data_IF_313050910280
#
_entry.id   IF_313050910280
#
_cell.length_a   1.000
_cell.length_b   1.000
_cell.length_c   1.000
_cell.angle_alpha   90.00
_cell.angle_beta   90.00
_cell.angle_gamma   90.00
#
_symmetry.space_group_name_H-M   'P 1'
#
loop_
_entity.id
_entity.type
_entity.pdbx_description
1 polymer ?
#
# COMPACT_ATOMS: atom_id res chain seq x y z
N UNK A 1 28.17 -29.27 2.49
CA UNK A 1 27.20 -28.24 3.01
C UNK A 1 26.94 -27.17 2.62
N UNK A 2 26.67 -26.29 1.32
CA UNK A 2 26.13 -25.13 0.60
C UNK A 2 25.16 -24.64 1.61
N UNK A 3 26.13 -23.54 2.52
CA UNK A 3 25.28 -22.23 3.30
C UNK A 3 24.21 -21.90 2.38
N UNK A 4 22.97 -22.22 2.90
CA UNK A 4 21.96 -21.53 2.69
C UNK A 4 21.77 -20.31 2.54
N UNK A 5 22.22 -19.44 1.35
CA UNK A 5 22.13 -17.93 0.54
C UNK A 5 21.22 -17.09 0.73
N UNK A 6 20.87 -16.73 2.15
CA UNK A 6 19.84 -16.02 2.64
C UNK A 6 19.65 -15.04 1.80
N UNK A 7 18.61 -14.06 1.84
CA UNK A 7 18.61 -12.72 1.26
C UNK A 7 19.94 -11.67 1.65
N UNK A 8 20.39 -10.94 0.73
CA UNK A 8 21.70 -10.21 1.20
C UNK A 8 21.22 -8.84 1.28
N UNK A 9 21.39 -8.64 2.79
CA UNK A 9 21.47 -7.23 3.79
C UNK A 9 22.09 -6.27 2.93
N UNK A 10 21.76 -5.78 1.60
CA UNK A 10 21.58 -5.01 0.59
C UNK A 10 21.51 -3.32 1.10
N UNK A 11 20.05 -3.39 1.79
CA UNK A 11 19.51 -2.57 1.96
C UNK A 11 20.56 -1.21 3.04
N UNK A 12 20.83 -0.02 3.34
CA UNK A 12 21.02 0.94 4.08
C UNK A 12 19.92 1.61 4.91
N UNK A 13 19.81 1.93 5.91
CA UNK A 13 18.91 2.77 6.81
C UNK A 13 18.28 3.81 5.91
N UNK A 14 19.68 4.52 5.08
CA UNK A 14 18.79 5.61 4.21
C UNK A 14 17.27 4.93 3.31
N UNK A 15 17.68 4.12 2.72
CA UNK A 15 16.86 3.44 1.90
C UNK A 15 15.31 2.50 2.46
N UNK A 16 15.82 2.19 3.92
CA UNK A 16 14.65 1.75 4.01
C UNK A 16 13.79 2.59 4.88
N UNK A 17 14.71 4.13 4.90
CA UNK A 17 13.52 5.36 5.24
C UNK A 17 12.71 5.62 4.47
N UNK A 18 13.54 5.85 3.53
CA UNK A 18 13.02 6.39 2.18
C UNK A 18 11.71 5.59 1.60
N UNK A 19 12.04 4.11 1.43
CA UNK A 19 11.07 3.55 0.79
C UNK A 19 9.48 3.08 2.00
N UNK A 20 9.93 3.46 3.29
CA UNK A 20 8.77 3.44 4.38
C UNK A 20 8.44 4.87 3.94
N UNK A 21 8.78 6.30 3.71
CA UNK A 21 8.11 7.04 3.19
C UNK A 21 7.19 7.37 2.03
N UNK A 22 8.03 6.73 1.10
CA UNK A 22 7.84 6.39 -0.42
C UNK A 22 6.86 5.44 -0.61
N UNK A 23 6.43 4.71 0.21
CA UNK A 23 5.53 3.36 0.08
C UNK A 23 4.16 4.01 0.35
N UNK A 24 4.02 4.60 0.95
CA UNK A 24 2.65 5.22 1.69
C UNK A 24 1.99 6.43 0.78
N UNK A 25 2.73 6.86 -0.16
CA UNK A 25 2.79 7.74 -1.33
C UNK A 25 2.58 7.43 -2.97
N UNK A 26 1.57 6.83 -3.32
CA UNK A 26 1.23 5.74 -4.08
C UNK A 26 0.17 6.64 -5.41
N UNK A 27 0.02 5.83 -5.96
CA UNK A 27 -1.74 5.99 -7.31
C UNK A 27 -2.68 5.92 -6.10
N UNK A 28 -3.51 5.97 -5.21
CA UNK A 28 -4.33 5.89 -4.20
C UNK A 28 -4.61 7.15 -3.65
N UNK A 29 -3.11 7.94 -3.74
CA UNK A 29 -3.18 9.66 -3.34
C UNK A 29 -3.37 10.03 -4.21
N UNK A 30 -2.40 10.18 -5.26
CA UNK A 30 -3.09 10.98 -6.64
C UNK A 30 -3.69 10.68 -7.78
N UNK A 31 -4.46 9.36 -7.71
CA UNK A 31 -5.49 9.27 -8.42
C UNK A 31 -6.69 9.10 -7.80
N UNK A 32 -6.68 7.82 -6.87
CA UNK A 32 -7.74 7.29 -5.83
C UNK A 32 -8.66 8.77 -5.41
N UNK A 33 -7.52 9.63 -4.70
CA UNK A 33 -8.50 10.57 -4.22
C UNK A 33 -9.65 11.53 -4.77
N UNK A 34 -9.69 11.44 -5.95
CA UNK A 34 -10.58 12.23 -6.63
C UNK A 34 -11.91 11.36 -6.41
N UNK A 35 -11.93 10.12 -7.11
CA UNK A 35 -12.96 9.54 -6.42
C UNK A 35 -13.41 9.05 -5.25
N UNK A 36 -12.45 9.52 -3.93
CA UNK A 36 -12.81 9.60 -2.44
C UNK A 36 -13.39 11.31 -2.51
N UNK A 37 -12.90 12.08 -2.78
CA UNK A 37 -13.55 13.59 -3.20
C UNK A 37 -14.81 13.47 -3.34
N UNK A 38 -15.09 13.19 -4.74
CA UNK A 38 -16.44 12.97 -5.04
C UNK A 38 -17.57 11.79 -4.19
N UNK A 39 -16.94 10.92 -3.87
CA UNK A 39 -18.47 10.20 -2.74
C UNK A 39 -18.25 10.83 -1.57
N UNK A 40 -17.43 11.73 -0.33
CA UNK A 40 -17.41 12.18 0.14
C UNK A 40 -17.33 13.70 0.21
N UNK A 41 -17.13 14.54 -0.08
CA UNK A 41 -16.73 15.96 -0.51
C UNK A 41 -15.60 16.37 0.15
N UNK A 42 -15.53 17.58 1.04
CA UNK A 42 -14.80 17.72 2.04
C UNK A 42 -14.32 16.91 3.42
N UNK A 43 -15.21 16.09 3.75
CA UNK A 43 -15.55 14.97 4.59
C UNK A 43 -14.49 13.66 4.51
N UNK A 44 -14.04 13.56 3.30
CA UNK A 44 -12.85 12.70 2.93
C UNK A 44 -11.41 13.29 3.63
N UNK A 45 -11.71 14.39 4.53
CA UNK A 45 -10.33 14.83 5.33
C UNK A 45 -10.72 13.48 6.58
N UNK A 46 -12.11 13.54 7.36
CA UNK A 46 -12.20 12.95 8.05
C UNK A 46 -12.24 11.16 8.21
N UNK A 47 -12.27 10.63 6.58
CA UNK A 47 -11.70 10.05 6.40
C UNK A 47 -10.22 9.55 6.41
N UNK A 48 -9.77 10.29 5.59
CA UNK A 48 -8.27 9.94 5.88
C UNK A 48 -7.76 9.88 7.47
N UNK A 49 -8.30 10.61 8.18
CA UNK A 49 -8.04 10.43 9.42
C UNK A 49 -8.51 9.18 10.49
N UNK A 50 -9.93 9.23 10.39
CA UNK A 50 -9.77 7.41 11.12
C UNK A 50 -9.60 6.39 10.19
N UNK A 51 -9.54 6.40 9.15
CA UNK A 51 -8.94 5.11 8.15
C UNK A 51 -7.32 5.05 8.42
N UNK A 52 -6.64 6.71 8.48
CA UNK A 52 -5.11 6.42 9.09
C UNK A 52 -4.88 5.98 10.62
N UNK A 53 -6.03 6.69 11.59
CA UNK A 53 -5.57 5.92 12.98
C UNK A 53 -5.74 4.32 12.98
N UNK A 54 -6.91 3.86 12.37
CA UNK A 54 -6.78 2.30 12.15
C UNK A 54 -5.73 1.70 11.59
N UNK A 55 -5.23 2.48 10.51
CA UNK A 55 -3.29 1.79 10.12
C UNK A 55 -2.33 1.79 10.62
N UNK A 56 -2.65 2.90 11.38
CA UNK A 56 -1.28 3.44 12.40
C UNK A 56 -2.14 1.87 13.32
N UNK A 57 -2.76 1.34 14.04
CA UNK A 57 -2.83 0.47 14.94
C UNK A 57 -2.32 -0.27 13.89
N UNK A 58 -2.82 -1.11 12.92
CA UNK A 58 -2.30 -2.15 12.30
C UNK A 58 -1.15 -2.16 12.20
N UNK A 59 0.15 -0.83 11.83
CA UNK A 59 1.38 -0.65 11.81
C UNK A 59 2.23 -1.31 13.47
N UNK A 60 2.01 -0.33 14.48
CA UNK A 60 1.86 -0.64 15.71
C UNK A 60 1.86 -2.40 15.88
N UNK A 61 0.95 -2.95 15.52
CA UNK A 61 0.84 -4.18 15.68
C UNK A 61 2.04 -5.33 14.80
N UNK A 62 1.88 -4.73 13.30
CA UNK A 62 3.16 -5.49 13.07
C UNK A 62 4.75 -5.07 13.12
N UNK A 63 4.46 -4.12 14.19
CA UNK A 63 5.73 -3.44 14.55
C UNK A 63 6.67 -4.27 15.86
N UNK A 64 5.40 -4.66 16.34
CA UNK A 64 5.84 -5.47 18.16
C UNK A 64 5.91 -6.40 17.58
N UNK A 65 5.29 -7.32 16.57
CA UNK A 65 6.09 -8.99 16.03
C UNK A 65 7.18 -8.82 15.69
N UNK A 66 7.69 -7.89 14.59
CA UNK A 66 8.53 -7.09 13.78
C UNK A 66 9.86 -6.87 14.68
N UNK A 67 9.88 -6.13 15.96
CA UNK A 67 10.73 -6.06 16.87
C UNK A 67 11.34 -7.04 17.56
N UNK A 68 9.94 -7.94 18.22
CA UNK A 68 10.39 -8.74 19.06
C UNK A 68 10.88 -10.65 18.46
N UNK A 69 10.91 -9.90 17.23
CA UNK A 69 11.20 -11.19 16.27
C UNK A 69 11.95 -11.19 14.80
N UNK A 70 12.66 -10.42 14.10
CA UNK A 70 12.62 -9.91 12.68
C UNK A 70 13.47 -11.15 12.20
N UNK A 71 12.10 -11.48 11.41
CA UNK A 71 12.57 -12.52 10.16
C UNK A 71 12.30 -12.45 8.67
N UNK A 72 12.58 -13.07 7.90
CA UNK A 72 12.14 -12.80 6.52
C UNK A 72 11.10 -13.54 6.27
N UNK A 73 10.09 -12.81 6.00
CA UNK A 73 8.65 -13.46 4.99
C UNK A 73 7.47 -12.45 6.54
N UNK A 74 8.32 -12.13 7.39
CA UNK A 74 7.37 -10.74 8.27
C UNK A 74 6.11 -11.74 8.73
N UNK A 75 5.47 -10.80 8.30
CA UNK A 75 3.54 -10.80 8.72
C UNK A 75 3.22 -12.84 8.43
N UNK A 76 3.84 -13.34 6.51
CA UNK A 76 3.30 -14.52 6.65
C UNK A 76 4.12 -15.87 7.83
N UNK A 77 5.21 -15.20 8.27
CA UNK A 77 5.85 -15.92 9.37
C UNK A 77 5.23 -15.77 10.44
N UNK A 78 4.87 -14.90 11.21
CA UNK A 78 4.12 -14.74 12.34
C UNK A 78 2.39 -15.09 12.38
N UNK A 79 2.23 -15.27 11.18
CA UNK A 79 0.75 -15.84 11.39
C UNK A 79 0.66 -17.33 10.98
N UNK A 80 2.05 -18.27 10.58
CA UNK A 80 2.62 -19.55 10.69
C UNK A 80 2.83 -19.76 12.49
N UNK A 81 3.63 -18.71 12.61
CA UNK A 81 3.81 -19.14 14.12
C UNK A 81 2.66 -19.17 15.46
N UNK A 82 1.60 -18.01 15.15
CA UNK A 82 1.21 -18.01 16.16
C UNK A 82 -0.25 -17.96 15.90
N UNK A 83 -0.58 -18.61 14.85
CA UNK A 83 -2.00 -18.60 14.13
C UNK A 83 -2.22 -20.13 13.36
N UNK A 84 -0.98 -20.80 13.12
CA UNK A 84 -1.03 -21.79 12.22
C UNK A 84 -0.65 -22.02 10.84
N UNK A 85 0.13 -22.64 10.62
CA UNK A 85 0.29 -22.74 9.07
C UNK A 85 -0.76 -22.56 8.14
N UNK A 86 -1.77 -22.92 8.14
CA UNK A 86 -2.79 -22.53 7.04
C UNK A 86 -3.41 -20.95 7.44
N UNK A 87 -3.38 -20.44 8.37
CA UNK A 87 -3.12 -19.23 8.09
C UNK A 87 -1.79 -18.32 7.70
N UNK A 88 -0.74 -18.66 7.89
CA UNK A 88 0.12 -18.27 7.64
C UNK A 88 0.44 -18.10 5.91
N UNK A 89 0.12 -19.89 5.44
CA UNK A 89 -0.63 -19.66 3.90
C UNK A 89 -1.09 -18.67 3.38
N UNK A 90 -2.53 -18.84 3.60
CA UNK A 90 -3.63 -17.58 3.13
C UNK A 90 -2.97 -16.25 3.28
N UNK A 91 -2.44 -16.12 4.50
CA UNK A 91 -1.62 -14.63 4.48
C UNK A 91 -0.87 -14.21 3.39
N UNK A 92 0.14 -14.88 3.47
CA UNK A 92 1.13 -14.70 2.26
C UNK A 92 1.05 -14.90 0.51
N UNK A 93 0.30 -15.75 0.63
CA UNK A 93 -0.51 -15.71 -0.68
C UNK A 93 -1.48 -14.72 -1.19
N UNK A 94 -2.30 -14.12 -0.21
CA UNK A 94 -3.28 -13.10 -0.06
C UNK A 94 -2.50 -11.38 -0.08
N UNK A 95 -1.31 -11.15 0.26
CA UNK A 95 -0.54 -10.85 0.14
C UNK A 95 -0.09 -10.59 -1.17
N UNK A 96 0.56 -11.34 -1.91
CA UNK A 96 1.21 -11.50 -3.13
C UNK A 96 0.02 -11.46 -4.01
N UNK A 97 -1.03 -11.67 -3.86
CA UNK A 97 -2.43 -11.18 -4.16
C UNK A 97 -2.43 -10.18 -4.71
N UNK A 98 -2.39 -9.07 -3.37
CA UNK A 98 -2.26 -7.56 -3.22
C UNK A 98 -1.64 -7.00 -4.20
N UNK A 99 -0.31 -7.35 -3.82
CA UNK A 99 0.50 -6.97 -4.86
C UNK A 99 0.29 -7.04 -6.00
N UNK A 100 -0.05 -7.85 -6.76
CA UNK A 100 -0.50 -7.60 -7.73
C UNK A 100 -1.71 -7.44 -8.47
N UNK A 101 -2.31 -7.29 -7.97
CA UNK A 101 -4.25 -6.01 -8.01
C UNK A 101 -3.64 -4.93 -8.11
N UNK A 102 -2.97 -4.40 -7.23
CA UNK A 102 -2.11 -2.72 -6.42
C UNK A 102 -1.59 -2.72 -7.93
N UNK A 103 -0.12 -3.12 -8.48
CA UNK A 103 0.57 -2.97 -9.25
C UNK A 103 -0.20 -2.75 -10.44
N UNK A 104 -1.75 -3.25 -10.82
CA UNK A 104 -2.29 -3.62 -11.91
C UNK A 104 -3.17 -2.48 -11.93
N UNK A 105 -3.44 -1.54 -11.05
CA UNK A 105 -3.73 -0.27 -10.72
C UNK A 105 -3.06 0.60 -10.67
N UNK A 106 -1.71 0.55 -10.24
CA UNK A 106 -0.50 1.56 -10.91
C UNK A 106 -0.17 1.51 -12.19
N UNK A 107 -0.48 0.24 -12.51
CA UNK A 107 0.10 0.48 -14.26
C UNK A 107 -0.74 1.32 -14.81
N UNK A 108 -1.89 0.89 -14.43
CA UNK A 108 -3.41 1.70 -15.08
C UNK A 108 -3.03 3.40 -14.97
N UNK A 109 -2.83 3.45 -13.95
CA UNK A 109 -2.76 4.92 -13.38
C UNK A 109 -1.87 5.41 -13.99
N UNK A 110 -0.65 4.51 -14.01
CA UNK A 110 0.77 5.23 -15.33
C UNK A 110 0.34 5.75 -16.75
N UNK A 111 -0.63 4.52 -17.20
CA UNK A 111 -0.87 4.60 -18.33
C UNK A 111 -2.59 5.94 -18.35
N UNK A 112 -3.02 6.19 -17.41
CA UNK A 112 -3.44 7.44 -17.24
C UNK A 112 -3.24 9.00 -17.51
N UNK A 113 -1.80 8.46 -16.89
CA UNK A 113 -1.04 9.85 -16.46
C UNK A 113 0.06 10.32 -17.95
N UNK A 114 0.03 9.46 -18.59
CA UNK A 114 0.85 9.25 -19.72
C UNK A 114 -0.36 9.50 -21.16
N UNK A 115 -1.49 9.60 -20.48
CA UNK A 115 -2.15 10.21 -21.47
C UNK A 115 -2.48 11.83 -21.63
N UNK A 116 -1.92 12.66 -20.72
CA UNK A 116 -2.24 14.00 -20.33
C UNK A 116 -0.76 15.06 -21.37
N UNK A 117 -0.15 14.14 -22.00
CA UNK A 117 0.89 14.90 -22.86
C UNK A 117 0.43 13.80 -23.98
N UNK A 118 0.10 12.76 -24.48
CA UNK A 118 0.09 11.63 -25.37
C UNK A 118 -1.69 11.29 -25.63
N UNK A 119 -2.31 12.38 -25.68
CA UNK A 119 -4.04 11.79 -25.54
C UNK A 119 -4.42 10.53 -26.94
N UNK A 120 -3.61 10.77 -27.91
CA UNK A 120 -3.76 10.14 -28.98
C UNK A 120 -3.32 8.02 -29.00
N UNK A 121 -2.23 8.42 -27.65
CA UNK A 121 -2.10 7.14 -28.10
C UNK A 121 -2.49 6.41 -27.15
N UNK A 122 -2.92 4.76 -27.19
CA UNK A 122 -3.74 4.02 -26.44
C UNK A 122 -2.88 3.76 -25.17
N UNK A 123 -4.28 3.90 -23.83
CA UNK A 123 -3.93 3.97 -22.93
C UNK A 123 -2.79 2.48 -22.36
N UNK A 124 -3.08 1.26 -23.33
CA UNK A 124 -2.56 0.00 -23.28
C UNK A 124 -0.93 0.16 -23.56
N UNK A 125 -1.01 0.28 -24.51
CA UNK A 125 0.88 0.53 -24.88
C UNK A 125 1.62 0.94 -24.57
N UNK A 126 1.13 1.99 -23.05
CA UNK A 126 2.04 3.04 -21.63
C UNK A 126 2.40 1.68 -20.57
N UNK A 127 0.98 1.47 -20.30
CA UNK A 127 1.50 0.19 -20.05
C UNK A 127 2.08 -1.07 -20.15
N UNK A 128 2.01 -1.80 -20.97
CA UNK A 128 3.04 -2.53 -21.58
C UNK A 128 4.23 -2.06 -21.60
N UNK A 129 4.74 -0.82 -21.92
CA UNK A 129 5.75 -0.28 -22.10
C UNK A 129 6.29 -0.29 -20.56
N UNK A 130 5.81 0.49 -19.67
CA UNK A 130 6.29 -0.02 -18.02
C UNK A 130 6.68 -0.90 -17.68
N UNK A 131 5.62 -2.18 -18.08
CA UNK A 131 5.56 -3.61 -17.34
C UNK A 131 6.77 -4.07 -18.02
N UNK A 132 7.24 -3.89 -19.19
CA UNK A 132 8.18 -4.45 -19.32
C UNK A 132 9.98 -3.62 -19.04
N UNK A 133 9.57 -2.94 -18.77
CA UNK A 133 10.75 -1.71 -18.15
C UNK A 133 11.21 -1.93 -16.50
N UNK A 134 10.13 -1.69 -15.90
CA UNK A 134 9.91 -2.33 -14.71
C UNK A 134 10.33 -3.77 -14.04
N UNK A 135 9.93 -4.40 -14.83
CA UNK A 135 10.30 -6.18 -15.18
C UNK A 135 11.67 -6.08 -15.18
N UNK A 136 12.36 -5.69 -16.46
CA UNK A 136 13.79 -5.36 -16.53
C UNK A 136 14.70 -5.21 -15.29
N UNK A 137 14.28 -3.97 -14.98
CA UNK A 137 15.15 -3.35 -13.92
C UNK A 137 14.91 -4.50 -12.50
N UNK A 138 14.11 -5.18 -12.41
CA UNK A 138 13.73 -5.40 -10.66
C UNK A 138 14.30 -6.65 -11.19
N UNK A 139 14.61 -7.01 -12.54
CA UNK A 139 15.52 -8.35 -12.62
C UNK A 139 17.06 -8.25 -12.25
N UNK A 140 17.56 -6.91 -12.58
CA UNK A 140 19.17 -6.50 -12.22
C UNK A 140 19.76 -6.63 -10.99
N UNK A 141 18.88 -5.71 -9.89
CA UNK A 141 20.23 -5.90 -8.98
C UNK A 141 19.12 -4.89 -7.54
N UNK A 142 19.08 -5.62 -6.49
CA UNK A 142 18.73 -4.91 -5.25
C UNK A 142 19.07 -3.38 -4.46
N UNK A 143 20.32 -3.17 -5.11
CA UNK A 143 21.09 -1.83 -5.00
C UNK A 143 20.18 -0.73 -5.52
N UNK A 144 20.27 -1.39 -6.97
CA UNK A 144 19.44 -0.35 -8.46
C UNK A 144 17.91 -0.08 -7.72
N UNK A 145 17.44 -1.15 -6.94
CA UNK A 145 16.15 -0.79 -6.60
C UNK A 145 16.03 -0.01 -5.44
N UNK A 146 16.93 -0.36 -4.78
CA UNK A 146 16.84 0.48 -3.44
C UNK A 146 17.28 2.06 -3.83
N UNK A 147 18.35 2.22 -4.67
CA UNK A 147 18.77 4.03 -5.22
C UNK A 147 17.41 4.47 -6.18
N UNK A 148 17.37 4.19 -7.00
CA UNK A 148 15.48 4.11 -7.49
C UNK A 148 14.39 4.70 -6.95
N UNK A 149 14.40 3.47 -5.59
CA UNK A 149 12.88 3.97 -4.31
C UNK A 149 13.47 5.20 -3.79
N UNK A 150 14.73 5.24 -3.71
CA UNK A 150 15.02 6.67 -2.78
C UNK A 150 14.79 8.54 -3.46
N UNK A 151 15.48 8.10 -4.81
CA UNK A 151 15.51 9.51 -5.57
C UNK A 151 14.14 9.35 -5.94
N UNK A 152 13.43 8.66 -6.24
CA UNK A 152 11.30 8.44 -6.33
C UNK A 152 10.73 8.94 -5.16
N UNK A 153 11.28 8.62 -4.31
CA UNK A 153 10.59 8.98 -2.86
C UNK A 153 10.85 10.23 -2.40
N UNK A 154 11.76 10.63 -2.91
CA UNK A 154 12.66 12.36 -2.28
C UNK A 154 11.88 13.38 -3.32
N UNK A 155 11.25 12.72 -4.91
CA UNK A 155 11.00 13.29 -5.63
C UNK A 155 9.50 14.49 -5.39
N UNK A 156 8.80 12.26 -5.02
CA UNK A 156 7.31 12.47 -4.90
C UNK A 156 7.26 13.97 -3.05
N UNK A 157 7.87 13.69 -2.51
CA UNK A 157 7.66 13.94 -0.62
C UNK A 157 8.12 15.50 -0.79
N UNK A 158 9.31 16.34 -1.88
CA UNK A 158 9.38 17.17 -1.98
C UNK A 158 8.63 17.90 -2.59
N UNK A 159 7.70 17.29 -4.10
CA UNK A 159 6.88 17.67 -4.59
C UNK A 159 5.46 18.58 -3.74
N UNK A 160 5.11 17.60 -3.00
CA UNK A 160 4.11 17.58 -2.29
C UNK A 160 3.88 18.40 -0.65
N UNK A 161 5.04 18.78 -0.44
CA UNK A 161 5.65 19.68 0.64
C UNK A 161 5.56 21.16 -0.32
N UNK A 162 6.16 21.68 -1.66
CA UNK A 162 6.45 22.75 -2.50
C UNK A 162 4.77 22.72 -2.61
N UNK A 163 4.11 21.66 -2.86
CA UNK A 163 2.64 21.55 -3.54
C UNK A 163 1.66 22.63 -2.28
N UNK A 164 2.18 22.26 -1.29
CA UNK A 164 1.54 22.67 0.03
C UNK A 164 1.71 24.02 0.51
N UNK A 165 3.15 24.11 0.56
CA UNK A 165 3.37 25.45 0.31
C UNK A 165 3.01 26.27 -0.28
N UNK A 166 3.12 26.31 -2.08
CA UNK A 166 2.91 27.06 -3.02
C UNK A 166 1.43 27.32 -2.40
N UNK A 167 0.44 26.26 -2.18
CA UNK A 167 -1.22 26.55 -2.22
C UNK A 167 -1.40 27.46 -0.98
N UNK A 168 -0.71 26.89 0.39
CA UNK A 168 -0.83 27.88 1.59
C UNK A 168 -0.77 29.42 1.30
N UNK A 169 0.55 29.54 0.44
CA UNK A 169 0.49 30.59 -0.35
C UNK A 169 0.01 31.68 -0.93
N UNK A 170 -0.85 30.47 -1.97
CA UNK A 170 -1.70 31.49 -3.07
C UNK A 170 -3.06 31.65 -2.03
N UNK A 171 -3.00 30.95 -1.29
CA UNK A 171 -4.41 31.56 0.12
C UNK A 171 -4.07 32.45 0.79
N UNK A 172 -2.94 32.38 1.37
CA UNK A 172 -2.62 33.60 2.04
C UNK A 172 -2.03 34.88 1.99
N UNK A 173 -1.65 34.58 0.48
CA UNK A 173 -1.51 36.46 -0.24
C UNK A 173 -2.86 36.96 -1.22
N UNK A 174 -3.81 36.17 -1.02
CA UNK A 174 -5.21 36.64 -1.63
C UNK A 174 -4.48 36.78 -2.97
N UNK A 175 -4.35 35.78 -3.67
CA UNK A 175 -4.64 35.93 -5.19
C UNK A 175 -5.95 35.39 -5.59
N UNK A 176 -6.77 35.33 -5.30
CA UNK A 176 -8.48 34.86 -5.47
C UNK A 176 -8.77 35.08 -6.89
N UNK A 177 -7.44 35.52 -7.98
CA UNK A 177 -8.10 35.10 -9.17
C UNK A 177 -6.80 34.16 -10.05
N UNK A 178 -6.87 33.17 -9.25
CA UNK A 178 -5.58 32.46 -10.64
C UNK A 178 -6.28 31.30 -11.49
N UNK A 179 -6.34 32.14 -12.95
CA UNK A 179 -6.98 31.70 -14.41
C UNK A 179 -8.48 31.48 -14.16
N UNK A 180 -8.96 31.07 -13.40
CA UNK A 180 -10.37 30.83 -13.55
C UNK A 180 -11.52 31.31 -12.82
N UNK A 181 -10.71 33.01 -12.29
CA UNK A 181 -12.00 33.56 -11.29
C UNK A 181 -12.73 33.19 -10.21
N UNK A 182 -11.76 31.84 -9.82
CA UNK A 182 -12.90 31.48 -8.65
C UNK A 182 -12.17 31.65 -7.65
N UNK A 183 -13.06 31.99 -6.53
CA UNK A 183 -12.73 32.22 -5.36
C UNK A 183 -11.53 31.17 -4.47
N UNK A 184 -10.77 31.06 -4.02
CA UNK A 184 -9.66 30.63 -3.21
C UNK A 184 -9.64 30.82 -1.84
N UNK A 185 -9.69 29.43 -0.62
CA UNK A 185 -9.46 30.03 0.24
C UNK A 185 -10.41 28.72 0.80
N UNK A 186 -10.85 28.38 2.08
CA UNK A 186 -11.42 27.20 3.48
C UNK A 186 -12.72 27.67 3.00
N UNK A 187 -13.17 28.66 2.62
CA UNK A 187 -14.96 28.70 2.11
C UNK A 187 -15.38 27.63 1.71
N UNK A 188 -14.30 27.03 0.08
CA UNK A 188 -15.03 25.96 -1.05
C UNK A 188 -14.92 24.62 -0.14
N UNK A 189 -14.30 24.75 1.32
CA UNK A 189 -14.99 23.43 2.24
C UNK A 189 -16.47 23.74 2.01
N UNK A 190 -16.96 24.36 2.29
CA UNK A 190 -18.59 24.91 2.86
C UNK A 190 -19.30 25.10 1.70
N UNK A 191 -19.06 25.76 0.92
CA UNK A 191 -19.86 27.21 0.02
C UNK A 191 -20.61 25.90 -0.60
N UNK A 192 -20.42 24.55 -1.42
CA UNK A 192 -20.54 23.41 -2.21
C UNK A 192 -21.65 22.14 -1.11
N UNK A 193 -22.35 22.57 -0.52
CA UNK A 193 -23.57 21.52 0.34
C UNK A 193 -22.57 21.45 1.62
N UNK A 194 -21.85 22.21 2.01
CA UNK A 194 -21.68 21.85 3.47
C UNK A 194 -20.19 21.21 3.74
N UNK A 195 -19.54 20.99 4.53
CA UNK A 195 -18.61 19.96 5.03
C UNK A 195 -19.11 18.69 4.20
N UNK A 196 -20.23 18.07 4.86
CA UNK A 196 -20.73 16.66 4.48
C UNK A 196 -21.60 16.84 3.34
N UNK A 197 -21.57 17.29 2.12
CA UNK A 197 -22.30 17.14 1.28
C UNK A 197 -23.10 16.43 1.04
N UNK A 198 -22.35 14.92 1.15
CA UNK A 198 -23.04 13.99 0.68
C UNK A 198 -23.47 12.88 1.90
N UNK A 199 -23.43 13.67 2.61
CA UNK A 199 -24.07 13.19 4.28
C UNK A 199 -23.20 11.79 4.83
N UNK A 200 -23.36 11.35 5.70
CA UNK A 200 -22.48 10.19 6.65
C UNK A 200 -22.39 8.52 5.60
N UNK A 201 -22.92 8.84 4.73
CA UNK A 201 -23.16 7.64 3.41
C UNK A 201 -22.03 7.92 2.65
N UNK A 202 -21.86 9.42 2.34
CA UNK A 202 -20.75 9.41 1.64
C UNK A 202 -19.15 9.23 1.82
N UNK A 203 -19.40 9.84 3.05
CA UNK A 203 -18.35 9.37 4.27
C UNK A 203 -17.91 7.89 4.46
N UNK A 204 -18.98 7.13 4.58
CA UNK A 204 -18.41 5.73 4.75
C UNK A 204 -18.48 4.91 3.47
N UNK A 205 -18.90 5.16 2.46
CA UNK A 205 -18.35 5.13 0.80
C UNK A 205 -17.12 5.57 0.43
N UNK A 206 -16.38 6.37 0.71
CA UNK A 206 -15.32 6.72 0.71
C UNK A 206 -14.23 5.71 1.49
N UNK A 207 -14.41 5.09 2.05
CA UNK A 207 -13.63 4.25 2.92
C UNK A 207 -13.24 3.21 1.86
N UNK A 208 -13.98 2.87 0.89
CA UNK A 208 -13.65 1.50 0.09
C UNK A 208 -12.21 2.16 -0.67
N UNK A 209 -12.08 3.48 -1.02
CA UNK A 209 -11.24 3.62 -1.76
C UNK A 209 -9.69 4.51 -1.05
N UNK A 210 -10.29 5.15 0.41
CA UNK A 210 -9.36 5.65 1.30
C UNK A 210 -8.56 4.71 1.87
N UNK A 211 -9.07 3.29 2.16
CA UNK A 211 -7.93 2.38 2.43
C UNK A 211 -7.10 1.95 1.50
N UNK A 212 -7.32 1.58 -0.03
CA UNK A 212 -6.49 1.46 -0.51
C UNK A 212 -5.09 2.42 -0.45
N UNK A 213 -5.47 3.29 -0.55
CA UNK A 213 -4.65 5.01 -0.51
C UNK A 213 -3.69 4.13 0.66
N UNK A 214 -4.03 4.02 1.78
CA UNK A 214 -3.11 3.56 2.80
C UNK A 214 -1.61 2.02 1.71
N UNK A 215 -2.46 1.24 1.57
CA UNK A 215 -1.76 0.17 0.64
C UNK A 215 -0.37 0.11 0.70
N UNK A 216 0.48 -0.82 0.72
CA UNK A 216 1.94 -1.07 0.94
C UNK A 216 2.42 -0.27 1.96
N UNK A 217 1.75 0.47 2.74
CA UNK A 217 2.37 0.41 3.51
C UNK A 217 3.14 -0.86 4.80
N UNK A 218 2.87 -1.40 4.97
CA UNK A 218 3.21 -2.92 5.69
C UNK A 218 4.45 -2.97 4.71
N UNK A 219 4.80 -2.74 3.72
CA UNK A 219 6.26 -2.94 3.50
C UNK A 219 7.32 -3.11 4.28
N UNK A 220 7.10 -1.79 5.61
CA UNK A 220 7.90 -1.64 6.42
C UNK A 220 8.31 -2.89 7.21
N UNK A 221 6.88 -3.45 7.41
CA UNK A 221 7.37 -5.28 7.79
C UNK A 221 8.44 -6.29 7.62
N UNK A 222 7.84 -6.46 5.86
CA UNK A 222 8.50 -6.98 4.97
C UNK A 222 9.89 -6.70 4.89
N UNK A 223 10.74 -5.62 5.47
CA UNK A 223 11.95 -4.96 5.67
C UNK A 223 12.57 -5.54 6.60
N UNK A 224 11.38 -5.41 7.55
CA UNK A 224 12.32 -5.67 9.33
C UNK A 224 13.70 -6.87 8.83
N UNK A 225 13.30 -7.76 8.01
CA UNK A 225 14.72 -9.08 7.79
C UNK A 225 15.56 -8.64 7.36
N UNK A 226 16.00 -7.31 6.48
CA UNK A 226 17.08 -7.05 5.93
C UNK A 226 17.52 -5.95 5.96
N UNK A 227 16.78 -5.25 7.23
CA UNK A 227 17.54 -3.88 8.11
C UNK A 227 18.88 -4.68 9.24
N UNK A 228 19.42 -3.59 9.23
CA UNK A 228 21.11 -3.88 10.30
C UNK A 228 20.57 -3.44 11.13
N UNK A 229 19.48 -2.75 11.52
CA UNK A 229 19.34 -2.46 13.12
C UNK A 229 18.04 -2.88 13.18
N UNK A 230 17.14 -3.37 12.73
CA UNK A 230 15.60 -3.50 13.21
C UNK A 230 14.63 -2.86 14.56
N UNK A 231 15.65 -3.13 15.67
CA UNK A 231 14.60 -2.73 17.14
C UNK A 231 15.06 -0.77 16.57
N UNK A 232 15.58 -0.36 15.94
CA UNK A 232 16.05 1.22 16.28
C UNK A 232 15.04 1.49 14.88
N UNK A 233 15.35 1.24 13.64
CA UNK A 233 14.77 1.56 12.50
C UNK A 233 13.15 1.19 12.70
N UNK A 234 12.78 -0.08 12.98
CA UNK A 234 11.04 -0.30 12.64
C UNK A 234 10.02 0.88 13.63
N UNK A 235 10.84 0.72 15.17
CA UNK A 235 9.86 1.93 15.68
C UNK A 235 9.62 3.19 15.37
N UNK A 236 10.86 3.92 14.89
CA UNK A 236 11.36 4.94 13.94
C UNK A 236 10.20 5.30 12.80
N UNK A 237 10.48 4.64 11.70
CA UNK A 237 9.67 4.29 10.87
C UNK A 237 8.18 4.28 11.14
N UNK A 238 7.39 3.82 12.05
CA UNK A 238 5.85 3.37 12.40
C UNK A 238 5.92 4.73 13.11
N UNK A 239 6.89 5.08 14.55
CA UNK A 239 6.16 6.36 14.57
C UNK A 239 5.90 7.57 14.28
N UNK A 240 6.47 7.56 13.09
CA UNK A 240 6.33 8.81 11.98
C UNK A 240 5.00 8.76 10.95
N UNK A 241 3.98 7.77 11.17
CA UNK A 241 3.17 7.14 10.52
C UNK A 241 2.09 8.33 10.63
N UNK A 242 1.62 8.70 12.04
CA UNK A 242 0.21 10.12 11.86
C UNK A 242 1.09 11.39 11.48
N UNK A 243 2.37 11.56 11.76
CA UNK A 243 2.76 12.62 11.30
C UNK A 243 2.47 12.75 9.16
N UNK A 244 2.70 11.66 9.24
CA UNK A 244 2.80 11.33 7.26
C UNK A 244 1.49 11.46 7.05
N UNK A 245 0.67 10.75 7.50
CA UNK A 245 -0.53 10.75 7.11
C UNK A 245 -1.08 12.00 7.35
N UNK A 246 -0.73 13.04 8.53
CA UNK A 246 -1.56 14.08 8.54
C UNK A 246 -0.73 14.67 7.51
N UNK A 247 0.15 15.10 6.90
CA UNK A 247 1.18 15.87 6.18
C UNK A 247 0.77 15.20 4.87
N UNK A 248 0.73 14.29 4.66
CA UNK A 248 0.67 13.37 3.18
C UNK A 248 -0.37 13.32 2.49
N UNK A 249 -1.64 13.31 3.37
CA UNK A 249 -3.28 12.81 3.01
C UNK A 249 -4.00 14.05 3.11
N UNK A 250 -3.69 14.80 4.77
CA UNK A 250 -5.29 15.00 4.95
C UNK A 250 -4.83 16.96 4.83
N UNK A 251 -3.33 17.30 5.11
CA UNK A 251 -2.76 18.78 4.54
C UNK A 251 -2.87 19.13 3.00
N UNK A 252 -2.87 17.78 2.74
CA UNK A 252 -2.35 17.97 0.74
C UNK A 252 -3.90 18.00 0.14
N UNK A 253 -4.68 16.93 0.84
CA UNK A 253 -6.43 16.85 0.35
C UNK A 253 -7.06 18.48 0.53
N UNK A 254 -6.94 19.14 2.24
CA UNK A 254 -6.84 20.35 2.17
C UNK A 254 -6.84 21.34 1.45
N UNK A 255 -5.44 21.53 1.24
CA UNK A 255 -5.12 22.28 0.70
C UNK A 255 -5.85 22.45 -0.90
N UNK A 256 -5.39 21.55 -1.50
CA UNK A 256 -6.25 21.25 -2.79
C UNK A 256 -7.60 21.39 -3.22
N UNK A 257 -8.59 21.50 -2.45
CA UNK A 257 -10.29 21.46 -1.72
C UNK A 257 -9.95 23.00 -1.82
N UNK A 258 -9.42 23.59 -0.82
CA UNK A 258 -9.82 25.45 -1.03
C UNK A 258 -9.04 26.09 -1.98
N UNK A 259 -8.19 25.29 -2.81
CA UNK A 259 -7.70 26.12 -4.20
C UNK A 259 -9.00 25.94 -5.10
N UNK A 260 -9.81 25.02 -4.98
CA UNK A 260 -10.62 24.62 -6.44
C UNK A 260 -12.06 23.98 -5.63
N UNK A 261 -13.18 24.06 -6.17
CA UNK A 261 -13.71 23.81 -5.67
C UNK A 261 -14.30 22.37 -5.67
N UNK A 262 -14.58 21.14 -4.88
CA UNK A 262 -14.25 19.80 -4.54
C UNK A 262 -15.68 19.32 -5.93
N UNK A 263 -16.69 19.81 -6.32
CA UNK A 263 -17.73 19.42 -7.25
C UNK A 263 -17.18 18.93 -8.72
N UNK A 264 -15.97 20.41 -9.20
CA UNK A 264 -15.16 20.03 -10.27
C UNK A 264 -14.10 19.54 -10.43
N UNK A 265 -13.73 18.78 -9.23
CA UNK A 265 -12.69 18.13 -9.68
C UNK A 265 -13.05 16.91 -9.93
N UNK A 266 -12.07 16.18 -11.22
CA UNK A 266 -13.05 15.53 -12.29
C UNK A 266 -12.60 13.73 -11.98
N UNK A 267 -12.77 12.52 -12.23
CA UNK A 267 -12.49 11.51 -11.61
C UNK A 267 -11.45 10.99 -12.61
N UNK A 268 -11.48 11.64 -13.94
CA UNK A 268 -10.85 11.32 -14.67
C UNK A 268 -9.14 11.97 -14.71
N UNK A 269 -8.20 11.07 -14.47
CA UNK A 269 -6.80 11.74 -13.96
C UNK A 269 -6.37 12.15 -12.71
N UNK A 270 -5.16 13.24 -12.55
CA UNK A 270 -4.81 13.18 -10.69
C UNK A 270 -5.24 14.15 -10.74
N UNK A 271 -6.41 14.42 -9.75
CA UNK A 271 -6.72 15.94 -8.73
C UNK A 271 -5.93 16.69 -8.92
N UNK A 272 -4.62 16.40 -8.63
CA UNK A 272 -2.87 17.11 -8.60
C UNK A 272 -3.00 18.15 -9.36
N UNK A 273 -2.61 17.33 -10.50
CA UNK A 273 -2.80 17.98 -11.87
C UNK A 273 -3.85 19.09 -13.07
N UNK A 274 -5.15 18.22 -12.57
CA UNK A 274 -6.32 18.87 -13.01
C UNK A 274 -6.11 20.25 -12.32
N UNK A 275 -5.72 20.25 -11.03
CA UNK A 275 -6.55 21.63 -9.84
C UNK A 275 -5.69 22.61 -10.52
N UNK A 276 -3.73 22.12 -10.70
CA UNK A 276 -3.31 23.25 -11.11
C UNK A 276 -3.13 23.38 -13.13
N UNK A 277 -3.73 22.56 -13.84
CA UNK A 277 -4.44 23.28 -15.17
C UNK A 277 -5.54 24.27 -15.58
N UNK A 278 -6.22 23.40 -14.22
CA UNK A 278 -7.47 24.83 -13.96
C UNK A 278 -7.65 26.04 -14.27
N UNK A 279 -6.56 26.26 -12.81
CA UNK A 279 -5.82 27.51 -12.70
C UNK A 279 -4.91 28.02 -13.16
N UNK A 280 -5.16 27.49 -14.72
CA UNK A 280 -4.37 27.73 -15.62
C UNK A 280 -2.13 28.13 -15.67
N UNK A 281 -1.85 27.16 -14.39
CA UNK A 281 -0.62 27.42 -14.76
C UNK A 281 -0.10 26.26 -14.79
N UNK A 282 -0.01 25.82 -15.96
CA UNK A 282 0.23 24.86 -17.31
C UNK A 282 1.46 23.64 -16.52
N UNK A 283 2.53 24.82 -16.52
CA UNK A 283 3.58 24.51 -15.98
C UNK A 283 3.47 23.68 -14.58
N UNK A 284 3.09 24.23 -13.61
CA UNK A 284 3.25 23.69 -12.67
C UNK A 284 2.07 21.69 -12.86
N UNK A 285 0.98 21.99 -13.60
CA UNK A 285 0.24 20.89 -13.80
C UNK A 285 1.52 19.74 -14.79
N UNK A 286 2.34 20.49 -15.70
CA UNK A 286 3.34 19.19 -16.02
C UNK A 286 3.86 18.64 -15.05
N UNK A 287 4.70 19.50 -14.18
CA UNK A 287 6.10 19.12 -13.60
C UNK A 287 5.01 18.10 -12.47
N UNK A 288 4.13 18.65 -11.65
CA UNK A 288 2.65 17.74 -11.42
C UNK A 288 2.81 16.11 -11.52
N UNK A 289 2.70 16.10 -13.10
CA UNK A 289 2.23 15.30 -13.67
C UNK A 289 3.74 13.75 -13.47
N UNK A 290 4.91 14.81 -14.06
CA UNK A 290 6.06 14.09 -13.55
C UNK A 290 5.88 13.24 -12.35
N UNK A 291 5.65 13.88 -11.70
CA UNK A 291 5.21 13.57 -9.87
C UNK A 291 4.49 12.01 -9.71
N UNK A 292 3.09 12.26 -10.48
CA UNK A 292 2.44 10.83 -10.43
C UNK A 292 3.27 10.12 -10.83
N UNK A 293 3.31 10.30 -12.18
CA UNK A 293 4.22 9.38 -12.89
C UNK A 293 5.45 8.52 -11.93
N UNK A 294 6.09 9.51 -12.09
CA UNK A 294 7.21 8.99 -10.63
C UNK A 294 6.75 7.77 -9.32
N UNK A 295 5.96 8.83 -9.15
CA UNK A 295 4.83 7.93 -8.00
C UNK A 295 4.51 6.42 -8.03
N UNK A 296 3.77 6.70 -9.49
CA UNK A 296 3.05 5.01 -9.87
C UNK A 296 4.26 4.26 -10.53
N UNK A 297 5.50 4.79 -10.79
CA UNK A 297 6.88 3.85 -11.20
C UNK A 297 7.38 3.44 -9.83
N UNK A 298 7.29 4.24 -8.86
CA UNK A 298 8.21 3.59 -7.31
C UNK A 298 6.69 2.81 -7.01
N UNK A 299 5.36 3.05 -6.63
CA UNK A 299 4.53 1.83 -6.27
C UNK A 299 4.40 0.34 -7.38
N UNK A 300 4.62 0.34 -8.40
CA UNK A 300 4.91 -0.70 -9.13
C UNK A 300 5.88 -1.38 -8.57
N UNK A 301 7.35 -0.84 -8.34
CA UNK A 301 8.62 -1.31 -7.97
C UNK A 301 8.39 -1.84 -6.87
N UNK A 302 7.66 -1.28 -5.85
CA UNK A 302 7.56 -1.68 -4.12
C UNK A 302 7.01 -2.86 -4.43
N UNK A 303 5.73 -3.18 -5.42
CA UNK A 303 4.53 -4.10 -5.03
C UNK A 303 5.68 -5.17 -5.76
N UNK A 304 6.14 -4.95 -6.66
CA UNK A 304 6.97 -6.55 -7.26
C UNK A 304 8.39 -6.93 -6.25
N UNK A 305 8.68 -5.87 -5.24
CA UNK A 305 9.70 -6.12 -4.08
C UNK A 305 8.95 -6.71 -2.81
N UNK A 306 8.00 -6.21 -2.76
CA UNK A 306 7.09 -7.01 -1.66
C UNK A 306 6.85 -8.04 -1.72
N UNK A 307 6.19 -8.63 -3.02
CA UNK A 307 5.86 -9.53 -3.06
C UNK A 307 7.05 -10.78 -3.69
N UNK A 308 8.29 -10.21 -4.09
CA UNK A 308 9.44 -10.88 -4.02
C UNK A 308 9.42 -11.54 -2.31
N UNK A 309 9.65 -11.13 -2.00
CA UNK A 309 10.21 -11.24 -0.18
C UNK A 309 8.89 -12.06 0.30
N UNK A 310 8.00 -12.09 0.05
CA UNK A 310 7.00 -13.03 0.62
C UNK A 310 7.03 -14.12 0.34
N UNK A 311 6.83 -14.10 -1.41
CA UNK A 311 6.94 -15.36 -1.50
C UNK A 311 7.82 -16.13 -1.06
N UNK A 312 9.56 -16.12 -1.62
CA UNK A 312 10.44 -16.04 -0.84
C UNK A 312 10.72 -16.74 0.15
N UNK A 313 9.84 -16.42 1.29
CA UNK A 313 9.36 -16.86 2.65
C UNK A 313 8.21 -17.60 3.11
N UNK A 314 7.33 -17.89 2.16
CA UNK A 314 6.20 -18.58 1.90
C UNK A 314 6.96 -19.95 1.14
N UNK A 315 7.74 -19.98 0.34
CA UNK A 315 8.63 -21.03 -0.54
C UNK A 315 9.72 -22.12 0.48
N UNK A 316 10.36 -21.26 1.54
CA UNK A 316 11.58 -21.65 2.50
C UNK A 316 10.42 -22.67 3.30
N UNK A 317 9.50 -21.73 3.45
CA UNK A 317 8.52 -22.59 4.68
C UNK A 317 8.06 -23.46 3.99
N UNK A 318 7.65 -24.36 3.12
CA UNK A 318 7.04 -25.24 2.20
C UNK A 318 5.69 -24.59 1.65
N UNK A 319 5.18 -23.66 1.84
CA UNK A 319 3.99 -22.79 1.40
C UNK A 319 4.34 -22.49 -0.18
N UNK A 320 5.07 -22.44 -0.94
CA UNK A 320 5.30 -21.76 -2.21
C UNK A 320 5.95 -23.25 -2.88
N UNK A 321 6.22 -22.96 -4.42
CA UNK A 321 6.82 -23.73 -5.02
C UNK A 321 8.27 -23.61 -5.06
N UNK A 322 9.05 -24.60 -4.89
CA UNK A 322 10.37 -24.32 -4.77
C UNK A 322 11.18 -23.17 -5.27
N UNK A 323 10.71 -23.31 -6.57
CA UNK A 323 11.61 -22.14 -7.78
C UNK A 323 11.25 -20.51 -7.21
N UNK A 324 9.96 -20.14 -6.29
CA UNK A 324 10.21 -18.88 -5.60
C UNK A 324 11.55 -18.60 -4.59
N UNK A 325 12.09 -20.01 -4.20
CA UNK A 325 13.27 -19.60 -3.19
C UNK A 325 14.23 -19.83 -3.78
N UNK A 326 14.48 -19.73 -5.37
CA UNK A 326 15.42 -19.49 -5.86
C UNK A 326 15.91 -17.74 -6.13
N UNK A 327 17.35 -17.46 -6.00
CA UNK A 327 17.64 -16.04 -5.80
C UNK A 327 18.47 -16.24 -7.37
N UNK A 328 18.44 -15.07 -7.97
CA UNK A 328 19.72 -14.64 -9.25
C UNK A 328 20.58 -14.57 -8.13
N UNK A 329 21.93 -14.14 -9.44
CA UNK A 329 23.53 -13.91 -8.77
C UNK A 329 23.56 -13.11 -7.98
N UNK A 330 22.52 -11.74 -7.82
CA UNK A 330 22.39 -10.96 -7.27
C UNK A 330 21.61 -10.82 -5.93
N UNK A 331 20.94 -11.54 -5.72
CA UNK A 331 20.30 -11.90 -4.44
C UNK A 331 18.61 -11.66 -4.96
N UNK A 332 18.30 -11.38 -5.91
CA UNK A 332 16.62 -11.24 -6.33
C UNK A 332 16.29 -12.69 -6.71
N UNK A 333 15.12 -12.79 -6.19
CA UNK A 333 14.19 -13.81 -6.48
C UNK A 333 13.34 -13.77 -7.55
N UNK A 334 14.12 -13.88 -8.61
CA UNK A 334 14.13 -13.82 -10.15
C UNK A 334 12.57 -14.21 -10.53
N UNK A 335 12.24 -15.64 -10.17
CA UNK A 335 11.00 -16.20 -10.33
C UNK A 335 9.52 -15.38 -10.19
N UNK A 336 9.70 -14.65 -8.49
CA UNK A 336 8.51 -14.02 -8.30
C UNK A 336 8.56 -13.05 -9.60
N UNK A 337 9.47 -11.94 -9.90
CA UNK A 337 9.85 -11.01 -10.81
C UNK A 337 8.59 -11.25 -12.04
N UNK A 338 9.75 -12.29 -12.70
CA UNK A 338 8.81 -12.96 -14.06
C UNK A 338 7.28 -13.21 -13.83
N UNK A 339 7.04 -13.90 -12.58
CA UNK A 339 5.56 -14.09 -11.96
C UNK A 339 4.49 -13.13 -12.36
N UNK A 340 5.11 -12.01 -11.58
CA UNK A 340 4.47 -10.30 -11.29
C UNK A 340 4.27 -9.52 -12.66
N UNK A 341 5.11 -9.89 -13.71
CA UNK A 341 5.46 -9.70 -14.53
C UNK A 341 4.37 -10.04 -16.01
N UNK A 342 4.00 -11.30 -16.04
CA UNK A 342 3.37 -12.32 -16.51
C UNK A 342 1.81 -11.71 -15.99
N UNK A 343 1.88 -11.94 -14.85
CA UNK A 343 0.22 -11.04 -13.75
C UNK A 343 0.23 -9.72 -14.36
N UNK A 344 0.99 -9.09 -14.72
CA UNK A 344 0.34 -7.78 -15.14
C UNK A 344 0.25 -7.25 -16.64
N UNK A 345 0.56 -8.34 -17.20
CA UNK A 345 0.20 -8.41 -18.46
C UNK A 345 -1.75 -8.57 -18.35
N UNK A 346 -1.92 -9.47 -17.86
CA UNK A 346 -3.62 -8.99 -17.17
C UNK A 346 -4.10 -7.54 -17.25
N UNK A 347 -3.38 -6.59 -16.65
CA UNK A 347 -3.62 -5.60 -16.52
C UNK A 347 -4.20 -4.82 -17.82
N UNK A 348 -2.78 -5.13 -18.73
CA UNK A 348 -2.48 -4.38 -20.19
C UNK A 348 -4.15 -5.03 -21.27
N UNK A 349 -4.22 -6.28 -20.90
CA UNK A 349 -5.52 -6.95 -21.61
C UNK A 349 -6.71 -5.70 -20.97
N UNK A 350 -6.91 -5.87 -19.89
CA UNK A 350 -7.67 -5.03 -18.92
C UNK A 350 -8.30 -3.75 -19.76
N UNK A 351 -6.75 -3.01 -19.25
CA UNK A 351 -6.79 -1.72 -19.83
C UNK A 351 -7.11 -1.41 -21.94
N UNK A 352 -7.23 -2.64 -22.30
CA UNK A 352 -7.18 -2.88 -23.94
C UNK A 352 -8.96 -3.18 -24.14
N UNK A 353 -9.63 -3.72 -23.19
CA UNK A 353 -10.65 -4.09 -23.45
C UNK A 353 -11.65 -3.21 -22.89
N UNK A 354 -11.24 -2.82 -21.47
CA UNK A 354 -12.57 -1.79 -20.79
C UNK A 354 -12.05 -0.97 -20.43
N UNK A 355 -11.32 -0.21 -20.82
CA UNK A 355 -10.61 1.36 -20.47
C UNK A 355 -11.23 1.93 -19.00
N UNK A 356 -12.72 2.36 -19.37
CA UNK A 356 -12.94 3.12 -18.60
C UNK A 356 -12.99 2.21 -17.33
N UNK A 357 -13.19 3.15 -15.87
CA UNK A 357 -13.48 2.76 -14.75
C UNK A 357 -12.69 1.20 -14.60
N UNK A 358 -11.62 0.73 -15.02
CA UNK A 358 -10.77 -0.32 -14.35
C UNK A 358 -10.09 -0.06 -13.39
N UNK A 359 -9.71 1.44 -13.08
CA UNK A 359 -9.24 1.23 -11.92
C UNK A 359 -9.55 1.19 -10.67
N UNK A 360 -10.90 2.03 -10.91
CA UNK A 360 -11.63 1.82 -9.77
C UNK A 360 -12.16 0.24 -9.24
N UNK A 361 -12.47 -0.55 -10.00
CA UNK A 361 -12.59 -1.68 -9.96
C UNK A 361 -11.31 -2.83 -9.53
N UNK A 362 -10.70 -1.97 -9.97
CA UNK A 362 -9.23 -2.58 -9.07
C UNK A 362 -9.14 -2.12 -8.22
N UNK A 363 -9.01 -1.09 -7.72
CA UNK A 363 -8.96 -0.68 -6.58
C UNK A 363 -9.45 -0.98 -5.59
N UNK A 364 -10.54 -1.56 -5.71
CA UNK A 364 -11.51 -1.81 -4.46
C UNK A 364 -11.37 -3.37 -4.31
N UNK A 365 -10.84 -4.31 -5.53
CA UNK A 365 -10.24 -5.56 -5.23
C UNK A 365 -9.08 -5.26 -4.37
N UNK A 366 -7.92 -4.72 -4.87
CA UNK A 366 -7.15 -4.77 -4.17
C UNK A 366 -7.32 -3.73 -2.43
N UNK A 367 -8.32 -2.99 -2.05
CA UNK A 367 -8.84 -3.02 -0.84
C UNK A 367 -9.54 -4.18 -0.13
N UNK A 368 -10.22 -4.84 -0.68
CA UNK A 368 -10.44 -5.96 -0.28
C UNK A 368 -8.64 -6.83 0.77
N UNK A 369 -8.31 -6.96 -0.42
CA UNK A 369 -6.60 -7.97 -0.13
C UNK A 369 -5.74 -7.35 0.68
N UNK A 370 -5.78 -5.68 1.13
CA UNK A 370 -5.36 -5.12 1.90
C UNK A 370 -5.86 -5.27 3.29
N UNK A 371 -6.77 -4.78 3.23
CA UNK A 371 -7.67 -5.04 4.65
C UNK A 371 -7.28 -6.55 5.47
N UNK A 372 -7.91 -7.31 4.39
CA UNK A 372 -7.64 -8.99 4.75
C UNK A 372 -6.27 -9.26 5.30
N UNK A 373 -5.35 -8.36 4.49
CA UNK A 373 -4.06 -8.54 4.83
C UNK A 373 -3.78 -8.22 6.60
N UNK A 374 -4.23 -6.42 6.89
CA UNK A 374 -4.40 -5.94 8.17
C UNK A 374 -4.94 -6.48 9.02
N UNK A 375 -6.33 -6.81 8.83
CA UNK A 375 -6.75 -8.11 9.55
C UNK A 375 -6.09 -9.15 9.89
N UNK A 376 -5.41 -10.19 9.05
CA UNK A 376 -5.15 -11.04 9.86
C UNK A 376 -3.53 -11.04 10.50
N UNK A 377 -2.70 -9.32 10.26
CA UNK A 377 -2.03 -8.78 10.99
C UNK A 377 -2.24 -8.71 12.44
N UNK A 378 -3.33 -8.02 12.41
CA UNK A 378 -3.81 -7.79 13.84
C UNK A 378 -4.25 -9.09 14.54
N UNK A 379 -5.12 -9.94 14.20
CA UNK A 379 -5.84 -11.12 14.87
C UNK A 379 -3.96 -11.71 15.32
N UNK A 380 -3.06 -11.43 14.47
CA UNK A 380 -2.13 -12.91 14.70
C UNK A 380 -1.22 -11.94 15.68
N UNK A 381 -0.90 -10.68 16.30
CA UNK A 381 -0.53 -10.02 17.16
C UNK A 381 -1.43 -9.86 18.50
N UNK A 382 -2.44 -10.01 18.01
CA UNK A 382 -3.61 -10.68 19.58
C UNK A 382 -2.81 -12.32 19.95
N UNK A 383 -3.08 -12.94 18.94
CA UNK A 383 -2.43 -13.87 19.46
C UNK A 383 -1.28 -14.37 19.80
N UNK A 384 0.27 -13.33 19.16
CA UNK A 384 1.21 -13.92 19.59
C UNK A 384 1.04 -13.04 21.36
N UNK A 385 -0.17 -12.34 21.61
CA UNK A 385 0.33 -11.22 23.22
C UNK A 385 -0.57 -12.29 23.71
N UNK A 386 -1.24 -13.17 23.39
CA UNK A 386 -1.90 -14.10 24.18
C UNK A 386 -1.21 -15.40 24.58
N UNK A 387 0.05 -16.18 23.35
CA UNK A 387 0.81 -16.81 24.08
C UNK A 387 1.72 -16.38 24.85
N UNK A 388 2.63 -15.16 25.09
CA UNK A 388 3.58 -14.46 25.88
C UNK A 388 3.06 -15.11 26.98
N UNK A 389 4.49 -15.01 28.26
CA UNK A 389 4.04 -14.99 29.69
C UNK A 389 4.24 -13.58 29.83
N UNK A 390 3.81 -13.65 31.19
CA UNK A 390 3.43 -11.75 31.56
C UNK A 390 4.70 -11.05 31.84
N UNK A 391 6.14 -11.93 32.09
CA UNK A 391 7.27 -11.15 32.39
C UNK A 391 7.76 -11.03 30.47
N UNK A 392 7.65 -12.06 29.40
CA UNK A 392 8.27 -11.51 28.43
C UNK A 392 7.29 -10.73 27.68
N UNK A 393 5.95 -10.48 28.01
CA UNK A 393 5.29 -9.43 27.63
C UNK A 393 6.02 -7.98 28.54
N UNK A 394 5.95 -8.21 29.71
CA UNK A 394 7.06 -6.51 30.09
C UNK A 394 8.35 -5.96 29.32
N UNK A 395 9.04 -7.44 29.00
CA UNK A 395 10.23 -7.07 28.18
C UNK A 395 10.15 -6.57 26.59
N UNK A 396 8.73 -6.42 26.01
CA UNK A 396 8.65 -6.17 24.90
C UNK A 396 8.78 -4.69 24.71
N UNK A 397 9.91 -4.19 23.51
CA UNK A 397 10.63 -3.07 23.35
C UNK A 397 10.11 -2.35 22.40
N UNK A 398 8.52 -2.61 22.02
CA UNK A 398 7.63 -1.78 21.26
C UNK A 398 6.40 -2.40 21.00
N UNK A 399 5.11 -2.39 22.23
CA UNK A 399 4.46 -2.60 22.41
C UNK A 399 3.22 -1.93 21.70
N UNK A 400 2.56 -2.66 21.69
CA UNK A 400 0.72 -2.19 20.97
C UNK A 400 0.58 -1.34 21.70
N UNK A 401 0.28 0.49 21.67
CA UNK A 401 -0.66 1.58 22.62
C UNK A 401 -1.98 0.71 23.18
N UNK A 402 -2.61 0.92 24.04
CA UNK A 402 -3.92 1.14 24.53
C UNK A 402 -4.68 -0.38 24.46
N UNK A 403 -3.30 -1.28 24.57
CA UNK A 403 -4.25 -2.92 24.58
C UNK A 403 -5.15 -2.85 26.31
N UNK A 404 -5.83 -3.78 25.99
CA UNK A 404 -6.14 -4.93 24.58
C UNK A 404 -7.52 -3.96 23.68
N UNK A 405 -8.04 -2.64 24.13
CA UNK A 405 -8.64 -1.91 22.89
C UNK A 405 -8.55 -1.91 21.48
N UNK A 406 -6.83 -0.95 21.68
CA UNK A 406 -6.56 -0.53 20.34
C UNK A 406 -6.61 -1.33 19.50
N UNK A 407 -6.15 -2.36 19.14
CA UNK A 407 -6.44 -3.78 18.72
C UNK A 407 -7.83 -4.18 18.38
N UNK A 408 -8.43 -4.17 19.40
CA UNK A 408 -9.78 -4.57 19.09
C UNK A 408 -10.42 -3.80 18.70
N UNK A 409 -10.43 -2.45 18.76
CA UNK A 409 -10.91 -1.50 18.23
C UNK A 409 -10.65 -0.99 16.51
N UNK A 410 -9.35 -1.50 16.39
CA UNK A 410 -9.03 -1.71 15.08
C UNK A 410 -8.92 -2.69 13.97
N UNK A 411 -9.65 -4.48 15.02
CA UNK A 411 -10.53 -5.32 14.51
C UNK A 411 -11.76 -5.03 14.04
N UNK A 412 -12.28 -4.26 15.03
CA UNK A 412 -13.75 -3.98 14.38
C UNK A 412 -13.80 -3.10 13.49
N UNK A 413 -13.03 -2.10 13.11
CA UNK A 413 -12.75 -1.51 11.58
C UNK A 413 -13.00 -1.66 10.75
N UNK A 414 -11.76 -2.76 10.59
CA UNK A 414 -11.63 -4.08 9.17
C UNK A 414 -12.61 -4.34 9.39
N UNK A 415 -13.01 -4.91 9.97
CA UNK A 415 -14.73 -6.06 9.62
C UNK A 415 -15.64 -5.14 9.10
N UNK A 416 -15.47 -4.09 9.50
CA UNK A 416 -16.50 -2.68 9.24
C UNK A 416 -16.45 -2.15 7.40
N UNK A 417 -15.11 -2.53 7.41
CA UNK A 417 -14.69 -2.31 5.58
C UNK A 417 -15.13 -3.33 5.47
N UNK A 418 -15.35 -4.28 5.37
CA UNK A 418 -15.83 -5.57 4.43
C UNK A 418 -17.57 -5.37 4.36
N UNK A 419 -18.00 -4.57 5.50
CA UNK A 419 -19.19 -4.59 5.44
C UNK A 419 -19.10 -3.15 4.44
N UNK A 420 -18.36 -2.00 4.41
CA UNK A 420 -18.72 -1.19 3.57
C UNK A 420 -18.89 -1.87 2.49
N UNK A 421 -17.52 -2.74 1.78
CA UNK A 421 -17.28 -3.25 0.44
C UNK A 421 -19.12 -4.45 0.20
N UNK A 422 -19.48 -4.62 0.88
CA UNK A 422 -20.60 -5.38 0.75
C UNK A 422 -22.02 -4.88 0.17
N UNK A 423 -21.69 -3.56 0.60
CA UNK A 423 -23.02 -2.61 0.94
C UNK A 423 -23.38 -1.70 -0.14
N UNK A 424 -22.21 -1.22 -0.70
CA UNK A 424 -22.51 -0.22 -1.88
C UNK A 424 -22.48 -1.40 -3.36
N UNK A 425 -23.55 -1.43 -4.14
CA UNK A 425 -23.24 -1.95 -5.51
C UNK A 425 -21.80 -1.62 -5.86
N UNK A 426 -21.14 -0.78 -6.23
CA UNK A 426 -19.57 -0.61 -7.01
C UNK A 426 -18.45 -1.35 -6.48
N UNK A 427 -18.95 -1.43 -5.16
CA UNK A 427 -17.59 -2.22 -4.79
C UNK A 427 -18.21 -3.78 -4.34
N UNK A 428 -19.16 -4.15 -4.54
CA UNK A 428 -19.74 -5.73 -3.83
C UNK A 428 -18.56 -6.88 -4.87
N UNK A 429 -18.81 -6.46 -6.18
CA UNK A 429 -17.47 -7.31 -7.05
C UNK A 429 -16.14 -7.57 -6.12
N UNK A 430 -15.83 -7.12 -5.69
CA UNK A 430 -14.41 -6.89 -4.92
C UNK A 430 -14.76 -7.94 -3.33
N UNK A 431 -15.89 -7.79 -2.74
CA UNK A 431 -15.83 -8.69 -1.78
C UNK A 431 -16.24 -10.33 -2.01
N UNK A 432 -16.93 -10.41 -3.46
CA UNK A 432 -17.56 -11.66 -3.85
C UNK A 432 -15.68 -12.27 -4.57
N UNK A 433 -15.28 -11.80 -4.92
CA UNK A 433 -13.76 -11.75 -5.70
C UNK A 433 -12.68 -12.43 -4.45
N UNK A 434 -12.41 -11.23 -3.47
CA UNK A 434 -11.67 -11.67 -2.07
C UNK A 434 -12.38 -12.93 -1.48
N UNK A 435 -13.36 -13.07 -0.91
CA UNK A 435 -14.40 -14.46 -0.79
C UNK A 435 -13.66 -15.87 -1.35
N UNK A 436 -14.18 -15.16 -2.99
CA UNK A 436 -13.84 -17.27 -4.15
C UNK A 436 -12.31 -17.35 -3.15
N UNK A 437 -11.25 -16.13 -3.65
CA UNK A 437 -9.91 -16.20 -3.06
C UNK A 437 -9.69 -16.95 -2.21
N UNK A 438 -10.23 -16.54 -0.96
CA UNK A 438 -9.97 -16.62 0.49
C UNK A 438 -10.45 -18.31 0.35
N UNK A 439 -11.51 -18.74 0.03
CA UNK A 439 -12.01 -20.19 -0.10
C UNK A 439 -11.25 -20.95 -0.78
N UNK A 440 -10.60 -20.67 -2.44
CA UNK A 440 -9.56 -20.87 -3.26
C UNK A 440 -8.41 -21.62 -2.24
N UNK A 441 -7.94 -20.87 -1.46
CA UNK A 441 -6.10 -20.71 -1.08
C UNK A 441 -6.89 -21.64 -0.09
N UNK A 442 -7.79 -22.19 0.83
CA UNK A 442 -8.36 -22.64 1.98
C UNK A 442 -8.10 -24.58 1.42
N UNK A 443 -8.93 -24.12 0.29
CA UNK A 443 -9.18 -25.28 -0.65
C UNK A 443 -7.55 -26.01 -0.89
N UNK A 444 -6.69 -24.88 -1.72
CA UNK A 444 -5.66 -25.66 -2.20
C UNK A 444 -4.88 -25.57 -0.63
N UNK A 445 -4.76 -25.51 0.16
CA UNK A 445 -3.96 -25.71 1.58
C UNK A 445 -4.53 -27.09 1.45
N UNK A 446 -5.85 -27.38 2.05
CA UNK A 446 -6.12 -28.60 2.37
C UNK A 446 -5.77 -29.81 1.38
N UNK A 447 -5.71 -29.69 0.23
CA UNK A 447 -5.57 -30.65 -0.60
C UNK A 447 -3.53 -30.73 -1.18
N UNK A 448 -3.10 -30.01 -1.39
CA UNK A 448 -1.57 -29.79 -1.51
C UNK A 448 -0.69 -29.98 -0.54
N UNK A 449 -0.76 -29.37 0.42
CA UNK A 449 -0.25 -28.49 1.47
C UNK A 449 0.11 -29.15 2.87
N UNK A 450 -1.26 -30.11 3.01
CA UNK A 450 -1.73 -30.46 4.23
C UNK A 450 -1.00 -31.85 4.18
N UNK A 451 -1.36 -32.80 3.13
CA UNK A 451 0.10 -34.18 3.07
C UNK A 451 1.31 -33.90 2.55
N UNK A 452 1.87 -33.18 2.75
CA UNK A 452 3.33 -32.65 2.79
C UNK A 452 3.67 -32.75 4.53
N UNK A 453 2.90 -32.20 5.24
CA UNK A 453 3.47 -31.80 6.86
C UNK A 453 3.60 -32.87 7.13
N UNK A 454 3.05 -33.98 6.82
CA UNK A 454 3.43 -35.20 7.80
C UNK A 454 4.22 -36.07 7.12
N UNK A 455 5.52 -35.53 6.62
CA UNK A 455 6.75 -36.29 5.50
C UNK A 455 7.88 -35.51 6.15
N UNK A 456 7.92 -34.94 7.38
CA UNK A 456 9.39 -34.56 7.76
C UNK A 456 10.53 -33.32 7.80
N UNK A 457 9.97 -32.45 8.64
CA UNK A 457 11.25 -32.32 8.79
C UNK A 457 10.62 -31.42 10.67
N UNK A 458 11.82 -31.78 11.73
CA UNK A 458 11.51 -31.30 13.13
C UNK A 458 11.36 -29.48 12.68
N UNK A 459 10.70 -29.07 13.18
CA UNK A 459 10.75 -27.34 13.48
C UNK A 459 11.78 -27.03 14.75
N UNK A 460 13.13 -26.28 13.60
CA UNK A 460 14.08 -26.37 14.25
C UNK A 460 13.44 -25.69 16.04
N UNK A 461 13.72 -26.74 17.46
CA UNK A 461 13.58 -25.88 18.56
C UNK A 461 14.22 -24.77 18.54
N UNK A 462 13.21 -23.90 19.29
CA UNK A 462 14.36 -22.29 19.55
C UNK A 462 15.58 -22.51 20.18
N UNK A 463 16.61 -22.18 19.74
CA UNK A 463 17.99 -22.28 20.47
C UNK A 463 17.50 -21.94 21.74
N UNK A 464 18.12 -22.68 22.49
CA UNK A 464 18.31 -22.18 24.03
C UNK A 464 19.25 -21.51 23.91
N UNK A 465 18.08 -20.04 24.67
CA UNK A 465 18.89 -19.01 25.37
C UNK A 465 19.94 -19.50 26.56
N UNK A 466 20.83 -20.50 26.63
CA UNK A 466 21.97 -20.64 27.92
C UNK A 466 23.29 -19.73 27.75
N UNK A 467 23.32 -19.12 28.96
CA UNK A 467 24.37 -18.56 29.30
C UNK A 467 24.57 -16.55 28.58
#
# INVERSE_FOLDING_TARGET
>A
MQQAQGLKRGLSARHIRFMALGSAIGTGLFYGSASAIQMAGPAVLLAYLIGGAAVFMVMRALGEMAVHNPVAGSFGHYATTYLGPMAGFILGWTYAFEMVIVAIADVTAFGIYMGFWFPEVARWIWVLGIVFLIGGLNLCNVKVFGEMEFWLSLLKVGAIVAMILAGLGIMAFGFSQVGSGQAVGVSNLFDHGGFMPNGVGGLIASFAVVMFAFGGIEIIGVTAGEAKDPQRVIPKAINAVPLRILLFYVLTLFVLMCLYPWPQIGSQGSPFVQIFSNLGIGSAAAVLNVVVISAAISAINSDIFGAGRMMYGLAQQGHAPRGFSKLSRHGVPWMTVVVMGAALLVGVLLNYLIPENVFLLIASIATFATVWVWLMILVTQVAMRRSLRREEVAQLKFPVPFWPYGPAMAIAFMVFIFGVLGYFPDTQAALVVGVVWVVFLVASYLLWCKPRAGQGQPVAEPAELHR
#
